data_IF_995846396673
#
_entry.id   IF_995846396673
#
_cell.length_a   1.000
_cell.length_b   1.000
_cell.length_c   1.000
_cell.angle_alpha   90.00
_cell.angle_beta   90.00
_cell.angle_gamma   90.00
#
_symmetry.space_group_name_H-M   'P 1'
#
loop_
_entity.id
_entity.type
_entity.pdbx_description
1 polymer ?
2 water ?
#
# COMPACT_ATOMS: atom_id res chain seq x y z
N UNK A 1 12.01 -7.90 15.72
CA UNK A 1 11.33 -6.58 15.60
C UNK A 1 10.98 -6.16 17.02
N UNK A 2 10.75 -4.86 17.25
CA UNK A 2 10.13 -4.50 18.52
C UNK A 2 8.67 -5.04 18.58
N UNK A 3 7.95 -5.03 17.45
CA UNK A 3 6.50 -5.34 17.54
C UNK A 3 6.28 -6.85 17.60
N UNK A 4 5.09 -7.24 18.07
CA UNK A 4 4.84 -8.68 18.31
C UNK A 4 3.43 -8.74 18.92
N UNK A 5 2.90 -9.94 19.13
CA UNK A 5 1.62 -10.13 19.78
C UNK A 5 1.57 -9.41 21.14
N UNK A 6 0.36 -9.11 21.55
CA UNK A 6 0.10 -8.31 22.72
C UNK A 6 -0.93 -9.09 23.55
N UNK A 7 -0.98 -8.84 24.86
CA UNK A 7 -2.05 -9.34 25.71
C UNK A 7 -2.67 -8.16 26.45
N UNK A 8 -3.95 -8.28 26.80
CA UNK A 8 -4.56 -7.27 27.60
C UNK A 8 -5.48 -7.86 28.67
N UNK A 9 -5.74 -7.05 29.68
CA UNK A 9 -6.74 -7.41 30.72
C UNK A 9 -7.63 -6.17 30.80
N UNK A 10 -8.92 -6.38 30.82
CA UNK A 10 -9.82 -5.26 31.03
C UNK A 10 -10.58 -5.42 32.33
N UNK A 11 -10.66 -4.33 33.08
CA UNK A 11 -11.43 -4.32 34.37
C UNK A 11 -12.11 -2.95 34.53
N UNK A 12 -12.66 -2.69 35.72
CA UNK A 12 -13.39 -1.42 35.94
C UNK A 12 -12.51 -0.17 35.83
N UNK A 13 -11.18 -0.32 36.01
CA UNK A 13 -10.26 0.82 35.81
C UNK A 13 -9.82 1.09 34.38
N UNK A 14 -10.17 0.18 33.47
CA UNK A 14 -9.99 0.38 32.02
C UNK A 14 -9.26 -0.83 31.40
N UNK A 15 -8.50 -0.57 30.34
CA UNK A 15 -7.79 -1.69 29.62
C UNK A 15 -6.30 -1.56 29.79
N UNK A 16 -5.59 -2.67 29.99
CA UNK A 16 -4.12 -2.64 30.16
C UNK A 16 -3.49 -3.61 29.17
N UNK A 17 -2.50 -3.16 28.40
CA UNK A 17 -1.93 -3.94 27.31
C UNK A 17 -0.42 -4.08 27.58
N UNK A 18 0.13 -5.24 27.25
CA UNK A 18 1.60 -5.42 27.28
C UNK A 18 1.97 -6.40 26.22
N UNK A 19 3.27 -6.46 25.89
CA UNK A 19 3.73 -7.42 24.90
C UNK A 19 3.59 -8.83 25.48
N UNK A 20 3.13 -9.78 24.64
CA UNK A 20 2.99 -11.20 25.03
C UNK A 20 4.36 -11.77 25.44
N UNK A 21 5.43 -11.37 24.78
CA UNK A 21 6.75 -11.87 25.25
C UNK A 21 7.60 -10.72 25.73
N UNK A 22 7.86 -10.66 27.03
CA UNK A 22 8.65 -9.55 27.57
C UNK A 22 10.15 -9.82 27.53
N UNK A 23 10.84 -9.25 26.55
CA UNK A 23 12.33 -9.20 26.63
C UNK A 23 12.81 -8.08 27.57
N UNK A 24 13.84 -8.33 28.36
CA UNK A 24 14.29 -7.35 29.34
C UNK A 24 13.41 -7.24 30.57
N UNK A 25 13.84 -6.35 31.46
CA UNK A 25 13.38 -6.29 32.86
C UNK A 25 12.71 -4.94 33.13
N UNK A 26 12.18 -4.37 32.06
CA UNK A 26 11.91 -2.98 31.89
C UNK A 26 10.58 -2.76 31.13
N UNK A 27 9.63 -3.72 31.14
CA UNK A 27 8.63 -3.79 30.03
C UNK A 27 7.46 -2.83 30.29
N UNK A 28 7.04 -2.20 29.25
CA UNK A 28 6.06 -1.13 29.35
C UNK A 28 4.63 -1.73 29.30
N UNK A 29 3.70 -1.02 29.95
CA UNK A 29 2.27 -1.30 29.88
C UNK A 29 1.61 -0.01 29.37
N UNK A 30 0.67 -0.19 28.44
CA UNK A 30 -0.21 0.88 27.98
C UNK A 30 -1.57 0.73 28.66
N UNK A 31 -2.02 1.78 29.32
CA UNK A 31 -3.28 1.72 30.03
C UNK A 31 -4.26 2.74 29.41
N UNK A 32 -5.46 2.29 29.01
CA UNK A 32 -6.57 3.20 28.59
C UNK A 32 -7.38 3.30 29.87
N UNK A 33 -7.38 4.47 30.51
CA UNK A 33 -8.07 4.65 31.77
C UNK A 33 -9.54 5.00 31.68
N UNK A 34 -10.40 4.30 32.43
CA UNK A 34 -11.82 4.64 32.47
C UNK A 34 -12.10 6.04 33.11
N UNK A 35 -11.28 6.40 34.10
CA UNK A 35 -11.44 7.60 34.88
C UNK A 35 -11.55 8.82 33.99
N UNK A 36 -10.60 8.97 33.08
CA UNK A 36 -10.52 10.17 32.28
C UNK A 36 -10.37 9.90 30.78
N UNK A 37 -10.58 8.65 30.35
CA UNK A 37 -10.41 8.23 28.94
C UNK A 37 -8.99 8.45 28.38
N UNK A 38 -8.02 8.72 29.25
CA UNK A 38 -6.65 9.04 28.73
C UNK A 38 -5.82 7.77 28.49
N UNK A 39 -4.83 7.87 27.64
CA UNK A 39 -3.90 6.77 27.39
C UNK A 39 -2.71 7.07 28.28
N UNK A 40 -2.23 6.07 29.05
CA UNK A 40 -1.06 6.28 29.92
C UNK A 40 -0.02 5.20 29.75
N UNK A 41 1.24 5.51 30.12
CA UNK A 41 2.27 4.43 30.16
C UNK A 41 2.57 4.05 31.59
N UNK A 42 2.51 2.76 31.92
CA UNK A 42 2.72 2.27 33.27
C UNK A 42 3.92 1.31 33.31
N UNK A 43 4.38 1.07 34.53
CA UNK A 43 5.39 0.05 34.86
C UNK A 43 4.77 -1.34 34.87
N UNK A 44 5.62 -2.36 34.71
CA UNK A 44 5.24 -3.77 34.63
C UNK A 44 4.43 -4.21 35.85
N UNK A 45 4.79 -3.65 37.00
CA UNK A 45 4.13 -4.00 38.27
C UNK A 45 2.68 -3.52 38.36
N UNK A 46 2.25 -2.72 37.38
CA UNK A 46 0.91 -2.14 37.45
C UNK A 46 0.00 -2.86 36.51
N UNK A 47 0.53 -3.87 35.79
CA UNK A 47 -0.34 -4.67 34.97
C UNK A 47 -1.25 -5.47 35.97
N UNK A 48 -2.54 -5.57 35.67
CA UNK A 48 -3.46 -6.21 36.66
C UNK A 48 -3.02 -7.61 36.96
N UNK A 49 -3.14 -8.01 38.23
CA UNK A 49 -2.91 -9.37 38.63
C UNK A 49 -4.18 -10.26 38.32
N UNK A 50 -5.34 -9.84 38.85
CA UNK A 50 -6.58 -10.56 38.63
C UNK A 50 -7.03 -10.41 37.16
N UNK A 51 -7.61 -11.44 36.58
CA UNK A 51 -8.42 -11.22 35.34
C UNK A 51 -8.07 -12.12 34.16
N UNK A 52 -8.99 -12.21 33.21
CA UNK A 52 -8.78 -12.94 31.99
C UNK A 52 -7.77 -12.26 31.13
N UNK A 53 -6.66 -12.93 30.82
CA UNK A 53 -5.72 -12.34 29.86
C UNK A 53 -6.15 -12.68 28.38
N UNK A 54 -6.33 -11.65 27.57
CA UNK A 54 -6.71 -11.80 26.21
C UNK A 54 -5.55 -11.62 25.25
N UNK A 55 -5.33 -12.59 24.35
CA UNK A 55 -4.25 -12.44 23.36
C UNK A 55 -4.75 -11.88 22.06
N UNK A 56 -4.04 -10.88 21.54
CA UNK A 56 -4.43 -10.20 20.30
C UNK A 56 -3.14 -10.07 19.40
N UNK A 57 -3.37 -10.11 18.09
CA UNK A 57 -2.22 -9.92 17.16
C UNK A 57 -1.65 -8.50 17.18
N UNK A 58 -2.48 -7.47 17.34
CA UNK A 58 -1.94 -6.12 17.35
C UNK A 58 -2.94 -5.16 17.97
N UNK A 59 -2.42 -4.12 18.62
CA UNK A 59 -3.24 -2.97 19.03
C UNK A 59 -3.05 -1.98 17.90
N UNK A 60 -4.11 -1.71 17.15
CA UNK A 60 -3.94 -0.88 15.92
C UNK A 60 -3.97 0.57 16.32
N UNK A 61 -4.58 0.91 17.49
CA UNK A 61 -4.48 2.26 18.02
C UNK A 61 -5.75 2.64 18.79
N UNK A 62 -5.96 3.94 18.97
CA UNK A 62 -7.13 4.37 19.75
C UNK A 62 -7.82 5.47 18.94
N UNK A 63 -9.12 5.67 19.23
CA UNK A 63 -9.81 6.85 18.61
C UNK A 63 -10.75 7.42 19.62
N UNK A 64 -10.83 8.74 19.68
CA UNK A 64 -11.69 9.47 20.61
C UNK A 64 -12.94 9.87 19.83
N UNK A 65 -14.07 9.25 20.22
CA UNK A 65 -15.34 9.32 19.47
C UNK A 65 -16.22 10.03 20.40
N UNK A 66 -16.40 11.31 20.10
CA UNK A 66 -16.99 12.27 21.00
C UNK A 66 -16.32 12.15 22.37
N UNK A 67 -17.08 11.83 23.42
CA UNK A 67 -16.58 11.72 24.79
C UNK A 67 -15.64 10.50 25.18
N UNK A 68 -15.83 9.33 24.59
CA UNK A 68 -15.07 8.12 25.01
C UNK A 68 -13.94 7.80 24.09
N UNK A 69 -12.88 7.19 24.57
CA UNK A 69 -11.84 6.74 23.71
C UNK A 69 -11.97 5.19 23.58
N UNK A 70 -11.77 4.69 22.37
CA UNK A 70 -11.92 3.27 22.10
C UNK A 70 -10.58 2.73 21.60
N UNK A 71 -10.31 1.48 21.94
CA UNK A 71 -9.13 0.80 21.46
C UNK A 71 -9.54 0.06 20.24
N UNK A 72 -8.71 0.10 19.21
CA UNK A 72 -8.99 -0.61 17.96
C UNK A 72 -8.01 -1.76 17.84
N UNK A 73 -8.54 -3.00 17.84
CA UNK A 73 -7.70 -4.17 18.02
C UNK A 73 -7.82 -5.12 16.82
N UNK A 74 -6.68 -5.67 16.41
CA UNK A 74 -6.64 -6.79 15.49
C UNK A 74 -6.57 -8.06 16.38
N UNK A 75 -7.70 -8.77 16.52
CA UNK A 75 -7.71 -9.93 17.42
C UNK A 75 -6.95 -11.06 16.78
N UNK A 76 -7.30 -11.42 15.55
CA UNK A 76 -6.64 -12.60 14.96
C UNK A 76 -6.16 -12.24 13.52
N UNK A 77 -5.23 -13.03 12.99
CA UNK A 77 -4.65 -12.80 11.64
C UNK A 77 -4.58 -14.15 10.96
N UNK A 78 -4.45 -14.14 9.62
CA UNK A 78 -4.01 -15.37 8.90
C UNK A 78 -2.78 -15.03 8.06
N UNK A 79 -1.83 -15.95 7.97
CA UNK A 79 -0.67 -15.73 7.15
C UNK A 79 -1.11 -15.74 5.66
N UNK A 80 -0.66 -14.78 4.90
CA UNK A 80 -1.06 -14.78 3.49
C UNK A 80 0.21 -14.82 2.63
N UNK A 81 1.36 -14.64 3.27
CA UNK A 81 2.62 -14.67 2.55
C UNK A 81 3.84 -14.92 3.41
N UNK A 82 4.90 -15.35 2.79
CA UNK A 82 6.16 -15.46 3.48
C UNK A 82 7.32 -15.25 2.46
N UNK A 83 8.21 -14.31 2.77
CA UNK A 83 9.20 -13.87 1.82
C UNK A 83 10.49 -13.56 2.58
N UNK A 84 11.55 -14.29 2.27
CA UNK A 84 12.88 -14.09 2.91
C UNK A 84 12.81 -14.10 4.45
N UNK A 85 12.00 -15.03 5.00
CA UNK A 85 11.80 -15.14 6.45
C UNK A 85 10.68 -14.26 7.03
N UNK A 86 10.19 -13.27 6.28
CA UNK A 86 9.19 -12.37 6.82
C UNK A 86 7.81 -12.96 6.58
N UNK A 87 6.95 -12.89 7.57
CA UNK A 87 5.59 -13.36 7.40
C UNK A 87 4.65 -12.16 7.23
N UNK A 88 3.75 -12.25 6.23
CA UNK A 88 2.73 -11.20 5.94
C UNK A 88 1.39 -11.75 6.51
N UNK A 89 0.71 -10.94 7.32
CA UNK A 89 -0.59 -11.30 7.92
C UNK A 89 -1.71 -10.40 7.40
N UNK A 90 -2.88 -11.00 7.21
CA UNK A 90 -4.10 -10.21 7.01
C UNK A 90 -4.86 -10.24 8.32
N UNK A 91 -5.41 -9.12 8.71
CA UNK A 91 -6.31 -9.03 9.87
C UNK A 91 -7.64 -9.77 9.57
N UNK A 92 -7.95 -10.74 10.43
CA UNK A 92 -9.17 -11.48 10.29
C UNK A 92 -10.23 -10.90 11.18
N UNK A 93 -10.13 -10.99 12.50
CA UNK A 93 -11.18 -10.58 13.39
C UNK A 93 -10.63 -9.30 14.08
N UNK A 94 -11.46 -8.25 14.20
CA UNK A 94 -11.07 -6.99 14.88
C UNK A 94 -12.09 -6.70 15.99
N UNK A 95 -11.80 -5.73 16.87
CA UNK A 95 -12.82 -5.30 17.83
C UNK A 95 -12.61 -3.83 18.15
N UNK A 96 -13.68 -3.18 18.59
CA UNK A 96 -13.62 -1.79 18.95
C UNK A 96 -14.08 -1.82 20.39
N UNK A 97 -13.19 -1.44 21.32
CA UNK A 97 -13.43 -1.77 22.73
C UNK A 97 -13.42 -0.51 23.60
N UNK A 98 -14.43 -0.31 24.43
CA UNK A 98 -14.45 0.90 25.26
C UNK A 98 -14.21 0.54 26.68
N UNK A 99 -13.94 1.54 27.55
CA UNK A 99 -13.74 1.25 28.93
C UNK A 99 -15.05 1.07 29.63
N UNK A 100 -16.15 1.36 28.95
CA UNK A 100 -17.44 1.45 29.65
C UNK A 100 -18.16 0.11 29.64
N UNK A 101 -18.40 -0.46 30.84
CA UNK A 101 -19.05 -1.80 30.97
C UNK A 101 -20.34 -1.78 30.15
N UNK A 102 -21.27 -0.91 30.53
CA UNK A 102 -22.31 -0.48 29.59
C UNK A 102 -22.52 1.03 29.76
N UNK A 103 -22.03 1.77 28.78
CA UNK A 103 -22.22 3.22 28.75
C UNK A 103 -23.51 3.43 28.01
N UNK A 104 -24.27 4.47 28.36
CA UNK A 104 -25.24 4.98 27.41
C UNK A 104 -24.51 6.06 26.58
N UNK A 105 -24.32 5.79 25.28
CA UNK A 105 -23.71 6.75 24.35
C UNK A 105 -24.80 7.42 23.53
N UNK A 106 -24.64 8.71 23.20
CA UNK A 106 -25.65 9.39 22.41
C UNK A 106 -25.60 8.93 20.92
N UNK A 107 -26.64 9.29 20.16
CA UNK A 107 -26.77 9.00 18.75
C UNK A 107 -25.56 9.29 17.92
N UNK A 108 -24.97 10.47 18.13
CA UNK A 108 -23.84 10.98 17.31
C UNK A 108 -22.62 10.08 17.54
N UNK A 109 -22.45 9.66 18.78
CA UNK A 109 -21.34 8.79 19.05
C UNK A 109 -21.56 7.40 18.45
N UNK A 110 -22.78 6.86 18.59
CA UNK A 110 -23.07 5.52 18.02
C UNK A 110 -22.89 5.54 16.47
N UNK A 111 -23.30 6.63 15.83
CA UNK A 111 -23.08 6.78 14.37
C UNK A 111 -21.66 6.78 13.93
N UNK A 112 -20.82 7.45 14.71
CA UNK A 112 -19.39 7.41 14.40
C UNK A 112 -18.82 5.94 14.43
N UNK A 113 -19.19 5.20 15.45
CA UNK A 113 -18.63 3.84 15.58
C UNK A 113 -19.18 2.99 14.42
N UNK A 114 -20.44 3.19 14.07
CA UNK A 114 -21.03 2.51 12.87
C UNK A 114 -20.21 2.74 11.61
N UNK A 115 -19.86 4.02 11.36
CA UNK A 115 -19.06 4.34 10.18
C UNK A 115 -17.66 3.73 10.22
N UNK A 116 -17.09 3.67 11.40
CA UNK A 116 -15.74 3.06 11.50
C UNK A 116 -15.86 1.53 11.30
N UNK A 117 -16.89 0.94 11.88
CA UNK A 117 -17.13 -0.52 11.74
C UNK A 117 -17.35 -0.89 10.27
N UNK A 118 -18.12 -0.08 9.55
CA UNK A 118 -18.31 -0.28 8.10
C UNK A 118 -16.97 -0.29 7.33
N UNK A 119 -16.08 0.61 7.72
CA UNK A 119 -14.80 0.72 7.04
C UNK A 119 -13.91 -0.53 7.45
N UNK A 120 -13.91 -0.87 8.72
CA UNK A 120 -13.04 -2.01 9.15
C UNK A 120 -13.54 -3.32 8.47
N UNK A 121 -14.86 -3.44 8.31
CA UNK A 121 -15.42 -4.64 7.67
C UNK A 121 -15.15 -4.72 6.18
N UNK A 122 -15.09 -3.58 5.50
CA UNK A 122 -15.11 -3.53 4.04
C UNK A 122 -13.70 -3.57 3.52
N UNK A 123 -12.74 -3.28 4.37
CA UNK A 123 -11.34 -3.22 4.01
C UNK A 123 -10.54 -4.50 4.42
N UNK A 124 -9.41 -4.71 3.76
CA UNK A 124 -8.49 -5.75 4.06
C UNK A 124 -7.16 -5.09 4.42
N UNK A 125 -6.71 -5.40 5.63
CA UNK A 125 -5.52 -4.76 6.23
C UNK A 125 -4.48 -5.79 6.42
N UNK A 126 -3.24 -5.41 6.16
CA UNK A 126 -2.16 -6.37 6.25
C UNK A 126 -1.01 -5.75 7.05
N UNK A 127 -0.22 -6.60 7.72
CA UNK A 127 1.01 -6.08 8.32
C UNK A 127 1.96 -7.23 8.43
N UNK A 128 3.23 -6.90 8.66
CA UNK A 128 4.25 -7.90 9.00
C UNK A 128 5.01 -7.37 10.22
N UNK A 129 5.25 -8.23 11.23
CA UNK A 129 5.97 -7.76 12.44
C UNK A 129 7.45 -7.44 12.12
N UNK A 130 8.03 -8.04 11.06
CA UNK A 130 9.47 -7.91 10.83
C UNK A 130 9.78 -7.16 9.52
N UNK A 131 8.79 -6.94 8.68
CA UNK A 131 9.03 -6.33 7.39
C UNK A 131 8.07 -5.14 7.28
N UNK A 132 8.52 -3.99 6.77
CA UNK A 132 7.64 -2.81 6.72
C UNK A 132 6.87 -2.80 5.33
N UNK A 133 5.64 -3.31 5.36
CA UNK A 133 4.78 -3.33 4.18
C UNK A 133 4.35 -1.96 3.66
N UNK A 134 4.54 -0.85 4.43
CA UNK A 134 4.09 0.46 3.90
C UNK A 134 5.17 0.97 2.91
N UNK A 135 6.34 0.31 2.88
CA UNK A 135 7.38 0.78 1.95
C UNK A 135 7.63 -0.28 0.85
N UNK A 136 8.10 0.18 -0.32
CA UNK A 136 8.59 -0.76 -1.34
C UNK A 136 9.88 -1.41 -0.86
N UNK A 137 10.25 -2.51 -1.50
CA UNK A 137 11.50 -3.16 -1.13
C UNK A 137 12.65 -2.23 -1.36
N UNK A 138 12.58 -1.43 -2.43
CA UNK A 138 13.68 -0.51 -2.72
C UNK A 138 13.78 0.60 -1.67
N UNK A 139 12.63 1.15 -1.22
CA UNK A 139 12.65 2.11 -0.05
C UNK A 139 13.14 1.49 1.30
N UNK A 140 12.73 0.26 1.55
CA UNK A 140 13.19 -0.46 2.72
C UNK A 140 14.68 -0.69 2.68
N UNK A 141 15.21 -0.85 1.48
CA UNK A 141 16.63 -1.06 1.36
C UNK A 141 17.41 0.21 1.76
N UNK A 142 16.83 1.36 1.49
CA UNK A 142 17.43 2.67 1.77
C UNK A 142 17.33 2.98 3.27
N UNK A 143 16.21 2.59 3.89
CA UNK A 143 16.05 2.74 5.37
C UNK A 143 17.13 2.00 6.11
N UNK A 144 17.12 0.67 6.01
CA UNK A 144 18.22 -0.12 6.48
C UNK A 144 17.94 -0.90 7.75
N UNK A 145 18.24 -0.26 8.93
CA UNK A 145 17.85 -0.67 10.29
C UNK A 145 16.52 -1.49 10.48
N UNK A 146 15.98 -2.14 9.42
CA UNK A 146 14.82 -3.10 9.49
C UNK A 146 13.45 -2.52 9.95
N UNK A 147 13.49 -1.52 10.82
CA UNK A 147 12.21 -0.93 11.30
C UNK A 147 12.53 0.59 11.57
N UNK A 148 11.55 1.34 12.09
CA UNK A 148 10.32 0.83 12.71
C UNK A 148 9.14 1.64 12.17
N UNK A 149 8.17 1.92 13.03
CA UNK A 149 7.07 2.85 12.67
C UNK A 149 7.65 4.21 12.24
N UNK A 150 8.83 4.58 12.75
CA UNK A 150 9.40 5.89 12.45
C UNK A 150 9.79 6.03 11.01
N UNK A 151 10.09 4.91 10.33
CA UNK A 151 10.49 4.99 8.89
C UNK A 151 9.43 4.46 7.96
N UNK A 152 8.26 4.13 8.51
CA UNK A 152 7.11 3.83 7.64
C UNK A 152 6.77 4.99 6.70
N UNK A 153 6.21 4.62 5.55
CA UNK A 153 5.76 5.56 4.59
C UNK A 153 4.41 6.10 5.06
N UNK A 154 4.38 7.38 5.36
CA UNK A 154 3.14 7.94 5.99
C UNK A 154 1.93 7.95 5.04
N UNK A 155 2.16 7.95 3.72
CA UNK A 155 1.06 7.81 2.76
C UNK A 155 0.30 6.54 2.94
N UNK A 156 0.95 5.46 3.30
CA UNK A 156 0.29 4.16 3.32
C UNK A 156 0.17 3.56 4.76
N UNK A 157 0.59 4.34 5.75
CA UNK A 157 0.48 3.83 7.25
C UNK A 157 -0.99 4.08 7.59
N UNK A 158 -1.81 3.07 7.41
CA UNK A 158 -3.27 3.29 7.43
C UNK A 158 -3.72 3.73 8.87
N UNK A 159 -3.08 3.17 9.90
CA UNK A 159 -3.41 3.53 11.27
C UNK A 159 -2.55 4.67 11.84
N UNK A 160 -2.00 5.53 10.97
CA UNK A 160 -1.20 6.65 11.45
C UNK A 160 -2.00 7.49 12.43
N UNK A 161 -3.17 7.98 12.06
CA UNK A 161 -3.98 8.77 13.01
C UNK A 161 -4.39 8.00 14.33
N UNK A 162 -4.72 6.72 14.24
CA UNK A 162 -5.11 5.89 15.42
C UNK A 162 -3.91 5.72 16.37
N UNK A 163 -2.71 5.93 15.86
CA UNK A 163 -1.50 5.75 16.77
C UNK A 163 -0.95 7.05 17.35
N UNK A 164 -1.67 8.17 17.20
CA UNK A 164 -1.14 9.43 17.63
C UNK A 164 -0.71 9.44 19.12
N UNK A 165 -1.58 8.99 19.99
CA UNK A 165 -1.14 8.95 21.45
C UNK A 165 0.14 8.12 21.74
N UNK A 166 0.24 6.97 21.09
CA UNK A 166 1.37 6.05 21.27
C UNK A 166 2.61 6.70 20.66
N UNK A 167 2.45 7.28 19.48
CA UNK A 167 3.62 7.96 18.85
C UNK A 167 4.14 9.08 19.70
N UNK A 168 3.24 9.87 20.29
CA UNK A 168 3.65 10.95 21.18
C UNK A 168 4.44 10.42 22.40
N UNK A 169 4.00 9.32 23.02
CA UNK A 169 4.87 8.68 24.04
C UNK A 169 6.19 8.11 23.51
N UNK A 170 6.15 7.49 22.33
CA UNK A 170 7.33 6.81 21.84
C UNK A 170 8.48 7.81 21.51
N UNK A 171 8.12 9.07 21.27
CA UNK A 171 9.14 10.12 21.06
C UNK A 171 10.13 10.22 22.21
N UNK A 172 9.70 10.07 23.46
CA UNK A 172 10.66 10.07 24.56
C UNK A 172 10.73 8.72 25.24
N UNK A 173 10.14 7.68 24.67
CA UNK A 173 10.25 6.35 25.30
C UNK A 173 10.28 5.19 24.27
N UNK A 174 11.47 4.75 23.83
CA UNK A 174 11.50 3.81 22.73
C UNK A 174 10.91 2.43 23.01
N UNK A 175 10.59 2.10 24.25
CA UNK A 175 9.89 0.86 24.50
C UNK A 175 8.51 0.94 23.85
N UNK A 176 7.95 2.14 23.71
CA UNK A 176 6.55 2.19 23.14
C UNK A 176 6.54 1.79 21.65
N UNK A 177 7.71 1.81 20.99
CA UNK A 177 7.78 1.36 19.58
C UNK A 177 7.19 -0.05 19.42
N UNK A 178 7.33 -0.88 20.45
CA UNK A 178 6.79 -2.28 20.36
C UNK A 178 5.29 -2.34 20.18
N UNK A 179 4.58 -1.27 20.51
CA UNK A 179 3.13 -1.30 20.41
C UNK A 179 2.65 -0.69 19.11
N UNK A 180 3.56 -0.10 18.31
CA UNK A 180 3.11 0.64 17.18
C UNK A 180 3.46 -0.19 15.93
N UNK A 181 2.44 -0.78 15.36
CA UNK A 181 2.60 -1.69 14.23
C UNK A 181 1.87 -1.05 13.02
N UNK A 182 2.63 -0.51 12.05
CA UNK A 182 1.94 0.05 10.87
C UNK A 182 1.23 -1.03 10.07
N UNK A 183 0.02 -0.70 9.64
CA UNK A 183 -0.75 -1.60 8.84
C UNK A 183 -0.98 -0.92 7.46
N UNK A 184 -1.08 -1.73 6.37
CA UNK A 184 -1.49 -1.18 5.09
C UNK A 184 -2.93 -1.60 4.79
N UNK A 185 -3.58 -0.81 3.98
CA UNK A 185 -4.95 -1.15 3.48
C UNK A 185 -5.18 -2.26 2.33
N UNK A 186 -4.52 -2.29 1.29
CA UNK A 186 -4.88 -3.17 0.22
C UNK A 186 -4.69 -4.68 0.13
N UNK A 187 -3.48 -5.19 -0.20
CA UNK A 187 -3.39 -6.62 -0.52
C UNK A 187 -1.91 -7.04 -0.31
N UNK A 188 -1.66 -8.27 0.16
CA UNK A 188 -0.24 -8.75 0.26
C UNK A 188 -0.29 -10.26 0.26
N UNK A 189 0.33 -10.93 -0.73
CA UNK A 189 0.26 -12.38 -0.79
C UNK A 189 1.48 -12.88 -1.52
N UNK A 190 1.99 -14.07 -1.15
CA UNK A 190 3.04 -14.69 -1.91
C UNK A 190 2.60 -16.10 -2.31
N UNK A 191 3.24 -16.66 -3.32
CA UNK A 191 2.94 -18.03 -3.73
C UNK A 191 4.27 -18.67 -4.04
N UNK A 192 4.46 -19.93 -3.68
CA UNK A 192 5.65 -20.66 -4.05
C UNK A 192 5.47 -21.34 -5.41
N UNK A 193 6.49 -21.32 -6.22
CA UNK A 193 6.39 -22.01 -7.50
C UNK A 193 7.76 -22.55 -7.85
N UNK A 194 7.88 -23.16 -9.02
CA UNK A 194 9.15 -23.75 -9.50
C UNK A 194 9.18 -23.37 -11.00
N UNK A 195 10.35 -22.98 -11.50
CA UNK A 195 10.50 -22.65 -12.91
C UNK A 195 11.84 -23.25 -13.27
N UNK A 196 11.81 -24.23 -14.18
CA UNK A 196 13.01 -24.92 -14.59
C UNK A 196 13.83 -25.42 -13.38
N UNK A 197 13.15 -26.11 -12.45
CA UNK A 197 13.78 -26.71 -11.23
C UNK A 197 14.46 -25.70 -10.29
N UNK A 198 14.26 -24.41 -10.54
CA UNK A 198 14.54 -23.41 -9.55
C UNK A 198 13.25 -23.10 -8.72
N UNK A 199 13.29 -23.38 -7.39
CA UNK A 199 12.23 -22.93 -6.51
C UNK A 199 12.18 -21.41 -6.51
N UNK A 200 10.98 -20.85 -6.62
CA UNK A 200 10.84 -19.38 -6.55
C UNK A 200 9.71 -19.00 -5.62
N UNK A 201 9.74 -17.74 -5.15
CA UNK A 201 8.65 -17.18 -4.41
C UNK A 201 8.23 -15.93 -5.15
N UNK A 202 6.95 -15.83 -5.52
CA UNK A 202 6.39 -14.66 -6.20
C UNK A 202 5.49 -13.95 -5.21
N UNK A 203 5.54 -12.62 -5.13
CA UNK A 203 4.65 -11.88 -4.25
C UNK A 203 4.01 -10.70 -4.98
N UNK A 204 2.89 -10.22 -4.44
CA UNK A 204 2.25 -9.00 -4.93
C UNK A 204 1.70 -8.27 -3.71
N UNK A 205 1.92 -6.95 -3.68
CA UNK A 205 1.48 -6.17 -2.62
C UNK A 205 0.85 -4.91 -3.28
N UNK A 206 -0.32 -4.51 -2.79
CA UNK A 206 -0.86 -3.17 -3.15
C UNK A 206 -1.08 -2.45 -1.84
N UNK A 207 -0.61 -1.22 -1.75
CA UNK A 207 -0.86 -0.40 -0.59
C UNK A 207 -1.58 0.87 -1.09
N UNK A 208 -2.59 1.25 -0.36
CA UNK A 208 -3.53 2.30 -0.81
C UNK A 208 -3.37 3.47 0.12
N UNK A 209 -3.47 4.66 -0.45
CA UNK A 209 -3.15 5.83 0.31
C UNK A 209 -4.31 6.33 1.13
N UNK A 210 -3.82 6.82 2.29
CA UNK A 210 -4.44 7.32 3.49
C UNK A 210 -4.15 8.83 3.35
N UNK A 211 -5.20 9.58 3.06
CA UNK A 211 -5.13 11.02 2.76
C UNK A 211 -5.85 11.78 3.92
N UNK A 212 -5.37 12.97 4.34
CA UNK A 212 -4.28 13.80 3.75
C UNK A 212 -4.25 15.17 4.50
N UNK A 213 -3.07 15.64 4.94
CA UNK A 213 -2.92 16.95 5.63
C UNK A 213 -3.37 18.17 4.78
N UNK A 214 -3.70 19.28 5.44
CA UNK A 214 -4.26 20.46 4.73
C UNK A 214 -5.53 21.01 5.41
N UNK A 215 -5.70 22.34 5.36
CA UNK A 215 -6.80 23.05 6.07
C UNK A 215 -8.22 22.83 5.47
N UNK A 216 -8.27 22.27 4.26
CA UNK A 216 -9.50 21.91 3.49
C UNK A 216 -9.22 20.64 2.64
N UNK A 217 -10.27 19.96 2.15
CA UNK A 217 -10.11 18.66 1.43
C UNK A 217 -11.03 18.42 0.20
N UNK A 218 -10.85 17.23 -0.40
CA UNK A 218 -11.63 16.64 -1.53
C UNK A 218 -10.79 15.46 -2.07
N UNK A 219 -11.39 14.27 -2.11
CA UNK A 219 -10.73 13.06 -2.67
C UNK A 219 -10.04 13.27 -4.04
N UNK A 220 -10.83 13.62 -5.07
CA UNK A 220 -10.34 13.70 -6.45
C UNK A 220 -9.40 14.90 -6.62
N UNK A 221 -8.25 14.63 -7.23
CA UNK A 221 -7.30 15.66 -7.58
C UNK A 221 -6.17 15.90 -6.58
N UNK A 222 -5.40 16.95 -6.85
CA UNK A 222 -4.24 17.31 -6.04
C UNK A 222 -4.50 18.60 -5.18
N UNK A 223 -4.00 18.62 -3.94
CA UNK A 223 -4.00 19.88 -3.14
C UNK A 223 -2.93 20.89 -3.65
N UNK A 224 -2.83 22.07 -3.00
CA UNK A 224 -1.81 23.10 -3.35
C UNK A 224 -0.36 22.62 -3.12
N UNK A 225 -0.16 21.81 -2.07
CA UNK A 225 1.10 21.13 -1.76
C UNK A 225 1.45 19.92 -2.68
N UNK A 226 0.65 19.62 -3.70
CA UNK A 226 0.94 18.46 -4.59
C UNK A 226 0.58 17.04 -4.17
N UNK A 227 -0.17 16.87 -3.07
CA UNK A 227 -0.69 15.54 -2.68
C UNK A 227 -2.01 15.23 -3.39
N UNK A 228 -2.21 13.99 -3.86
CA UNK A 228 -3.49 13.64 -4.55
C UNK A 228 -4.55 12.92 -3.72
N UNK A 229 -4.13 12.32 -2.64
CA UNK A 229 -5.15 11.73 -1.77
C UNK A 229 -5.52 10.29 -2.17
N UNK A 230 -6.10 10.10 -3.37
CA UNK A 230 -6.31 8.71 -3.80
C UNK A 230 -5.08 8.21 -4.67
N UNK A 231 -4.34 7.25 -4.16
CA UNK A 231 -3.04 6.89 -4.73
C UNK A 231 -2.70 5.47 -4.20
N UNK A 232 -2.25 4.55 -5.08
CA UNK A 232 -1.92 3.17 -4.75
C UNK A 232 -0.52 2.86 -5.33
N UNK A 233 0.27 2.05 -4.65
CA UNK A 233 1.45 1.47 -5.30
C UNK A 233 1.09 0.00 -5.38
N UNK A 234 1.47 -0.61 -6.51
CA UNK A 234 1.38 -2.07 -6.66
C UNK A 234 2.77 -2.59 -6.97
N UNK A 235 3.18 -3.60 -6.22
CA UNK A 235 4.58 -3.99 -6.26
C UNK A 235 4.67 -5.48 -6.46
N UNK A 236 5.38 -5.89 -7.49
CA UNK A 236 5.61 -7.30 -7.75
C UNK A 236 7.00 -7.68 -7.24
N UNK A 237 7.05 -8.73 -6.42
CA UNK A 237 8.31 -9.16 -5.84
C UNK A 237 8.64 -10.58 -6.21
N UNK A 238 9.93 -10.83 -6.30
CA UNK A 238 10.36 -12.19 -6.61
C UNK A 238 11.61 -12.55 -5.82
N UNK A 239 11.69 -13.78 -5.32
CA UNK A 239 12.92 -14.29 -4.71
C UNK A 239 13.32 -15.60 -5.41
N UNK A 240 14.58 -15.71 -5.83
CA UNK A 240 15.04 -16.88 -6.58
C UNK A 240 16.51 -17.22 -6.35
N UNK A 241 16.86 -18.51 -6.46
CA UNK A 241 18.30 -18.90 -6.56
C UNK A 241 18.87 -18.81 -7.99
N UNK A 242 20.12 -18.34 -8.12
CA UNK A 242 20.91 -18.52 -9.36
C UNK A 242 21.25 -20.04 -9.39
N UNK A 243 20.92 -20.76 -10.49
CA UNK A 243 21.16 -22.25 -10.54
C UNK A 243 22.58 -22.70 -10.15
N UNK A 244 23.57 -22.23 -10.91
CA UNK A 244 25.01 -22.35 -10.59
C UNK A 244 25.42 -21.04 -9.92
N UNK A 245 26.15 -21.15 -8.80
CA UNK A 245 26.42 -20.02 -7.86
C UNK A 245 25.63 -20.20 -6.58
N UNK A 246 24.36 -20.60 -6.72
CA UNK A 246 23.43 -20.77 -5.58
C UNK A 246 23.23 -19.50 -4.71
N UNK A 247 23.61 -18.34 -5.28
CA UNK A 247 23.32 -17.01 -4.71
C UNK A 247 21.81 -16.73 -4.74
N UNK A 248 21.27 -16.09 -3.69
CA UNK A 248 19.82 -15.75 -3.59
C UNK A 248 19.53 -14.32 -4.07
N UNK A 249 18.71 -14.22 -5.09
CA UNK A 249 18.44 -12.92 -5.74
C UNK A 249 17.01 -12.45 -5.32
N UNK A 250 16.84 -11.16 -5.07
CA UNK A 250 15.54 -10.60 -4.67
C UNK A 250 15.27 -9.42 -5.59
N UNK A 251 14.04 -9.38 -6.12
CA UNK A 251 13.63 -8.41 -7.15
C UNK A 251 12.36 -7.69 -6.75
N UNK A 252 12.26 -6.45 -7.10
CA UNK A 252 11.00 -5.73 -6.92
C UNK A 252 10.74 -4.84 -8.11
N UNK A 253 9.47 -4.77 -8.52
CA UNK A 253 9.09 -3.95 -9.62
C UNK A 253 7.79 -3.22 -9.24
N UNK A 254 7.88 -1.91 -9.23
CA UNK A 254 6.79 -1.07 -8.61
C UNK A 254 6.01 -0.30 -9.74
N UNK A 255 4.69 -0.15 -9.53
CA UNK A 255 3.85 0.69 -10.41
C UNK A 255 2.93 1.50 -9.54
N UNK A 256 2.38 2.58 -10.07
CA UNK A 256 1.54 3.50 -9.28
C UNK A 256 0.18 3.72 -10.02
N UNK A 257 -0.82 4.13 -9.28
CA UNK A 257 -2.13 4.37 -9.84
C UNK A 257 -2.75 5.43 -8.98
N UNK A 258 -3.25 6.49 -9.58
CA UNK A 258 -3.80 7.54 -8.65
C UNK A 258 -4.72 8.54 -9.35
N UNK A 259 -5.36 9.44 -8.58
CA UNK A 259 -6.14 10.51 -9.20
C UNK A 259 -5.31 11.34 -10.13
N UNK A 260 -6.00 11.83 -11.12
CA UNK A 260 -5.46 12.75 -12.11
C UNK A 260 -5.03 13.99 -11.35
N UNK A 261 -3.75 14.33 -11.46
CA UNK A 261 -3.22 15.43 -10.63
C UNK A 261 -3.58 16.81 -11.18
N UNK A 262 -4.86 17.12 -11.16
CA UNK A 262 -5.49 18.41 -11.50
C UNK A 262 -5.90 18.97 -10.14
N UNK A 263 -5.79 20.28 -9.93
CA UNK A 263 -6.25 20.92 -8.67
C UNK A 263 -7.70 20.57 -8.17
N UNK A 264 -7.83 20.12 -6.91
CA UNK A 264 -9.14 19.66 -6.37
C UNK A 264 -10.37 20.61 -6.53
N UNK A 265 -10.13 21.87 -6.91
CA UNK A 265 -11.17 22.80 -7.39
C UNK A 265 -11.92 22.29 -8.64
N UNK A 266 -13.03 21.59 -8.37
CA UNK A 266 -13.86 20.90 -9.39
C UNK A 266 -15.39 21.09 -9.28
N UNK A 267 -15.96 21.58 -10.38
CA UNK A 267 -17.40 21.84 -10.53
C UNK A 267 -18.23 20.54 -10.65
N UNK A 268 -18.48 19.93 -9.48
CA UNK A 268 -19.28 18.70 -9.29
C UNK A 268 -20.80 18.96 -9.34
N UNK A 269 -21.22 19.90 -10.20
CA UNK A 269 -22.63 20.29 -10.31
C UNK A 269 -23.53 19.32 -11.10
N UNK A 270 -24.84 19.54 -11.03
CA UNK A 270 -25.79 18.81 -11.85
C UNK A 270 -25.75 19.36 -13.27
N UNK A 271 -26.48 20.46 -13.49
CA UNK A 271 -26.55 21.14 -14.79
C UNK A 271 -25.39 22.13 -14.86
N UNK A 272 -24.67 22.22 -15.99
CA UNK A 272 -24.88 21.40 -17.19
C UNK A 272 -23.57 20.64 -17.52
N UNK A 273 -23.00 20.88 -18.70
CA UNK A 273 -21.69 20.35 -19.13
C UNK A 273 -20.55 21.14 -18.46
N UNK A 274 -19.84 20.52 -17.48
CA UNK A 274 -18.80 21.31 -16.80
C UNK A 274 -17.42 21.29 -17.51
N UNK A 275 -16.85 22.47 -17.82
CA UNK A 275 -15.42 22.57 -18.16
C UNK A 275 -14.55 23.23 -17.06
N UNK A 276 -13.35 22.68 -16.85
CA UNK A 276 -12.44 23.13 -15.79
C UNK A 276 -11.89 24.54 -16.08
N UNK A 277 -11.66 25.30 -15.01
CA UNK A 277 -10.75 26.43 -15.09
C UNK A 277 -9.41 25.94 -14.53
N UNK A 278 -8.39 25.89 -15.39
CA UNK A 278 -7.06 25.46 -14.98
C UNK A 278 -6.16 26.71 -15.00
N UNK A 279 -6.33 27.56 -13.99
CA UNK A 279 -5.61 28.83 -13.92
C UNK A 279 -4.14 28.58 -13.68
N UNK A 280 -3.50 29.44 -12.90
CA UNK A 280 -2.13 29.15 -12.49
C UNK A 280 -2.09 27.91 -11.56
N UNK A 281 -3.24 27.55 -11.02
CA UNK A 281 -3.34 26.48 -9.99
C UNK A 281 -3.09 25.09 -10.57
N UNK A 282 -3.76 24.77 -11.68
CA UNK A 282 -3.66 23.41 -12.25
C UNK A 282 -2.27 23.13 -12.80
N UNK A 283 -1.62 24.16 -13.36
CA UNK A 283 -0.18 24.12 -13.68
C UNK A 283 0.70 24.00 -12.43
N UNK A 284 0.41 24.83 -11.42
CA UNK A 284 1.15 24.85 -10.17
C UNK A 284 1.08 23.56 -9.35
N UNK A 285 -0.14 23.02 -9.21
CA UNK A 285 -0.36 21.88 -8.34
C UNK A 285 0.16 20.63 -9.03
N UNK A 286 -0.07 20.53 -10.34
CA UNK A 286 0.45 19.44 -11.16
C UNK A 286 1.97 19.43 -11.09
N UNK A 287 2.59 20.61 -11.23
CA UNK A 287 4.05 20.73 -11.13
C UNK A 287 4.57 20.21 -9.79
N UNK A 288 3.95 20.65 -8.71
CA UNK A 288 4.35 20.19 -7.39
C UNK A 288 4.11 18.68 -7.18
N UNK A 289 3.02 18.20 -7.76
CA UNK A 289 2.76 16.77 -7.61
C UNK A 289 3.88 16.03 -8.37
N UNK A 290 4.16 16.45 -9.60
CA UNK A 290 5.17 15.75 -10.36
C UNK A 290 6.62 15.88 -9.83
N UNK A 291 6.93 16.99 -9.21
CA UNK A 291 8.19 17.13 -8.47
C UNK A 291 8.30 16.06 -7.37
N UNK A 292 7.28 15.81 -6.55
CA UNK A 292 7.32 14.71 -5.60
C UNK A 292 7.39 13.35 -6.28
N UNK A 293 6.58 13.11 -7.33
CA UNK A 293 6.58 11.80 -7.99
C UNK A 293 7.96 11.53 -8.61
N UNK A 294 8.58 12.55 -9.16
CA UNK A 294 9.94 12.39 -9.70
C UNK A 294 10.95 12.03 -8.59
N UNK A 295 10.92 12.74 -7.47
CA UNK A 295 11.81 12.40 -6.36
C UNK A 295 11.63 10.98 -5.80
N UNK A 296 10.38 10.50 -5.76
CA UNK A 296 10.09 9.16 -5.34
C UNK A 296 10.46 8.10 -6.36
N UNK A 297 10.20 8.33 -7.65
CA UNK A 297 10.23 7.16 -8.52
C UNK A 297 11.10 7.35 -9.75
N UNK A 298 11.55 8.56 -10.00
CA UNK A 298 12.30 8.82 -11.26
C UNK A 298 11.42 9.34 -12.41
N UNK A 299 11.70 8.87 -13.61
CA UNK A 299 10.84 9.22 -14.74
C UNK A 299 9.44 8.67 -14.52
N UNK A 300 8.39 9.46 -14.85
CA UNK A 300 7.03 8.96 -14.76
C UNK A 300 6.41 8.83 -16.12
N UNK A 301 5.90 7.62 -16.43
CA UNK A 301 5.22 7.37 -17.75
C UNK A 301 3.73 7.35 -17.43
N UNK A 302 3.04 8.36 -17.87
CA UNK A 302 1.65 8.51 -17.49
C UNK A 302 0.71 7.86 -18.53
N UNK A 303 -0.05 6.86 -18.13
CA UNK A 303 -0.87 6.14 -19.10
C UNK A 303 -2.33 6.57 -18.83
N UNK A 304 -2.97 7.16 -19.84
CA UNK A 304 -4.33 7.69 -19.73
C UNK A 304 -5.19 6.93 -20.77
N UNK A 305 -6.12 6.12 -20.31
CA UNK A 305 -6.89 5.30 -21.27
C UNK A 305 -8.00 6.14 -21.92
N UNK A 306 -8.05 6.21 -23.25
CA UNK A 306 -9.09 7.06 -23.86
C UNK A 306 -10.51 6.45 -23.65
N UNK A 307 -10.85 5.47 -24.50
CA UNK A 307 -12.17 4.77 -24.45
C UNK A 307 -13.39 5.70 -24.70
N UNK A 308 -13.33 6.35 -25.87
CA UNK A 308 -14.27 7.38 -26.35
C UNK A 308 -14.41 7.26 -27.88
N UNK A 309 -15.50 7.79 -28.44
CA UNK A 309 -15.69 7.90 -29.92
C UNK A 309 -16.36 9.25 -30.31
N UNK A 310 -16.11 10.27 -29.48
CA UNK A 310 -16.83 11.54 -29.54
C UNK A 310 -17.51 11.84 -28.21
N UNK A 311 -17.11 11.11 -27.17
CA UNK A 311 -17.59 11.27 -25.79
C UNK A 311 -16.43 11.88 -24.96
N UNK A 312 -16.41 13.22 -24.86
CA UNK A 312 -15.24 13.99 -24.37
C UNK A 312 -15.33 14.46 -22.89
N UNK A 313 -14.35 14.05 -22.07
CA UNK A 313 -14.34 14.39 -20.63
C UNK A 313 -13.46 15.61 -20.26
N UNK A 314 -14.01 16.56 -19.47
CA UNK A 314 -13.25 17.74 -18.99
C UNK A 314 -11.88 17.36 -18.39
N UNK A 315 -11.90 16.48 -17.39
CA UNK A 315 -10.67 16.07 -16.66
C UNK A 315 -9.62 15.36 -17.55
N UNK A 316 -10.08 14.59 -18.53
CA UNK A 316 -9.26 13.97 -19.60
C UNK A 316 -8.36 14.96 -20.35
N UNK A 317 -9.01 15.89 -21.06
CA UNK A 317 -8.32 16.89 -21.87
C UNK A 317 -7.49 17.84 -21.00
N UNK A 318 -8.02 18.19 -19.83
CA UNK A 318 -7.27 18.98 -18.86
C UNK A 318 -5.92 18.35 -18.51
N UNK A 319 -5.92 17.05 -18.21
CA UNK A 319 -4.67 16.32 -17.85
C UNK A 319 -3.64 16.49 -18.98
N UNK A 320 -3.99 16.16 -20.20
CA UNK A 320 -3.07 16.25 -21.28
C UNK A 320 -2.57 17.69 -21.51
N UNK A 321 -3.45 18.69 -21.37
CA UNK A 321 -2.99 19.98 -21.89
C UNK A 321 -2.06 20.54 -20.80
N UNK A 322 -2.39 20.25 -19.56
CA UNK A 322 -1.49 20.53 -18.45
C UNK A 322 -0.11 19.84 -18.57
N UNK A 323 -0.10 18.51 -18.73
CA UNK A 323 1.16 17.80 -18.97
C UNK A 323 1.98 18.39 -20.10
N UNK A 324 1.32 18.62 -21.25
CA UNK A 324 1.91 19.25 -22.45
C UNK A 324 2.49 20.65 -22.17
N UNK A 325 1.73 21.46 -21.44
CA UNK A 325 2.20 22.77 -20.97
C UNK A 325 3.50 22.68 -20.11
N UNK A 326 3.60 21.75 -19.19
CA UNK A 326 4.84 21.73 -18.38
C UNK A 326 6.07 21.27 -19.14
N UNK A 327 5.85 20.49 -20.19
CA UNK A 327 6.96 19.96 -21.00
C UNK A 327 8.21 19.44 -20.21
N UNK A 328 7.96 18.80 -19.08
CA UNK A 328 9.04 18.20 -18.26
C UNK A 328 9.60 16.99 -19.05
N UNK A 329 10.88 17.01 -19.46
CA UNK A 329 11.36 15.83 -20.19
C UNK A 329 11.42 14.51 -19.33
N UNK A 330 11.15 14.56 -18.01
CA UNK A 330 11.16 13.33 -17.23
C UNK A 330 9.72 12.80 -17.05
N UNK A 331 8.76 13.47 -17.68
CA UNK A 331 7.36 13.08 -17.51
C UNK A 331 6.93 12.72 -18.93
N UNK A 332 6.28 11.58 -19.14
CA UNK A 332 6.04 11.12 -20.53
C UNK A 332 4.57 10.79 -20.57
N UNK A 333 3.80 11.23 -21.55
CA UNK A 333 2.38 11.02 -21.45
C UNK A 333 1.89 10.13 -22.59
N UNK A 334 0.99 9.19 -22.29
CA UNK A 334 0.38 8.39 -23.39
C UNK A 334 -1.09 8.29 -23.22
N UNK A 335 -1.84 8.54 -24.29
CA UNK A 335 -3.29 8.36 -24.23
C UNK A 335 -3.51 7.13 -25.06
N UNK A 336 -3.97 6.09 -24.42
CA UNK A 336 -4.06 4.80 -25.07
C UNK A 336 -5.48 4.27 -25.21
N UNK A 337 -5.78 3.82 -26.42
CA UNK A 337 -7.08 3.23 -26.73
C UNK A 337 -7.05 1.73 -26.41
N UNK A 338 -7.83 1.35 -25.41
CA UNK A 338 -7.82 -0.02 -24.88
C UNK A 338 -9.25 -0.58 -24.86
N UNK A 339 -9.73 -1.03 -26.01
CA UNK A 339 -11.13 -1.41 -26.17
C UNK A 339 -11.36 -2.92 -26.18
N UNK A 340 -12.65 -3.26 -26.24
CA UNK A 340 -13.19 -4.61 -26.46
C UNK A 340 -12.99 -5.04 -27.94
N UNK A 341 -13.29 -6.30 -28.32
CA UNK A 341 -13.66 -7.41 -27.41
C UNK A 341 -12.51 -7.81 -26.50
N UNK A 342 -12.80 -7.94 -25.23
CA UNK A 342 -11.71 -7.83 -24.27
C UNK A 342 -10.93 -9.12 -23.86
N UNK A 343 -11.11 -10.21 -24.60
CA UNK A 343 -10.26 -11.38 -24.35
C UNK A 343 -9.31 -11.74 -25.51
N UNK A 344 -9.25 -10.88 -26.51
CA UNK A 344 -8.27 -11.04 -27.58
C UNK A 344 -7.78 -9.69 -28.06
N UNK A 345 -8.71 -8.79 -28.38
CA UNK A 345 -8.43 -7.51 -29.05
C UNK A 345 -7.94 -6.49 -28.01
N UNK A 346 -8.56 -6.54 -26.81
CA UNK A 346 -8.03 -5.87 -25.64
C UNK A 346 -6.51 -6.20 -25.34
N UNK A 347 -6.17 -7.47 -25.07
CA UNK A 347 -4.79 -7.79 -24.68
C UNK A 347 -3.83 -7.50 -25.87
N UNK A 348 -4.25 -7.79 -27.10
CA UNK A 348 -3.33 -7.33 -28.18
C UNK A 348 -2.95 -5.86 -27.91
N UNK A 349 -3.99 -5.00 -27.79
CA UNK A 349 -3.75 -3.58 -27.55
C UNK A 349 -2.80 -3.34 -26.32
N UNK A 350 -2.75 -4.19 -25.28
CA UNK A 350 -1.86 -3.88 -24.09
C UNK A 350 -0.42 -4.11 -24.44
N UNK A 351 -0.14 -5.16 -25.23
CA UNK A 351 1.21 -5.35 -25.74
C UNK A 351 1.58 -4.17 -26.66
N UNK A 352 0.64 -3.62 -27.42
CA UNK A 352 0.93 -2.43 -28.28
C UNK A 352 1.29 -1.21 -27.40
N UNK A 353 0.57 -1.07 -26.30
CA UNK A 353 0.90 0.02 -25.30
C UNK A 353 2.34 -0.15 -24.80
N UNK A 354 2.70 -1.33 -24.43
CA UNK A 354 4.05 -1.55 -23.97
C UNK A 354 5.12 -1.20 -25.03
N UNK A 355 4.91 -1.62 -26.28
CA UNK A 355 5.78 -1.21 -27.40
C UNK A 355 5.93 0.32 -27.47
N UNK A 356 4.84 1.04 -27.29
CA UNK A 356 4.88 2.48 -27.37
C UNK A 356 5.65 3.07 -26.17
N UNK A 357 5.40 2.55 -24.96
CA UNK A 357 6.18 3.00 -23.77
C UNK A 357 7.66 2.76 -24.00
N UNK A 358 8.01 1.60 -24.57
CA UNK A 358 9.41 1.35 -24.80
C UNK A 358 10.01 2.41 -25.74
N UNK A 359 9.25 2.79 -26.77
CA UNK A 359 9.73 3.81 -27.73
C UNK A 359 9.96 5.13 -27.01
N UNK A 360 9.22 5.37 -25.92
CA UNK A 360 9.41 6.62 -25.15
C UNK A 360 10.55 6.48 -24.20
N UNK A 361 11.08 5.27 -24.00
CA UNK A 361 12.25 5.16 -23.14
C UNK A 361 12.11 4.14 -21.99
N UNK A 362 10.93 3.52 -21.84
CA UNK A 362 10.74 2.59 -20.71
C UNK A 362 11.54 1.32 -21.02
N UNK A 363 12.26 0.82 -20.03
CA UNK A 363 13.04 -0.39 -20.16
C UNK A 363 12.49 -1.49 -19.25
N UNK A 364 12.36 -2.69 -19.81
CA UNK A 364 12.05 -3.85 -18.98
C UNK A 364 13.17 -4.34 -18.11
N UNK A 365 14.36 -3.72 -18.18
CA UNK A 365 15.48 -4.01 -17.26
C UNK A 365 15.43 -3.08 -16.01
N UNK A 366 14.44 -2.19 -16.01
CA UNK A 366 14.30 -1.20 -14.98
C UNK A 366 13.52 -1.68 -13.74
N UNK A 367 14.21 -2.39 -12.84
CA UNK A 367 13.60 -2.98 -11.64
C UNK A 367 14.68 -3.03 -10.52
N UNK A 368 14.26 -3.17 -9.28
CA UNK A 368 15.14 -3.29 -8.15
C UNK A 368 15.64 -4.73 -8.10
N UNK A 369 16.94 -4.95 -7.86
CA UNK A 369 17.51 -6.30 -7.79
C UNK A 369 18.66 -6.27 -6.78
N UNK A 370 18.61 -7.15 -5.80
CA UNK A 370 19.72 -7.26 -4.86
C UNK A 370 20.07 -8.77 -4.67
N UNK A 371 21.31 -9.06 -4.25
CA UNK A 371 21.73 -10.43 -3.83
C UNK A 371 21.79 -10.41 -2.31
N UNK A 372 21.30 -11.46 -1.66
CA UNK A 372 21.37 -11.53 -0.24
C UNK A 372 22.14 -12.82 0.11
N UNK A 373 22.51 -13.00 1.37
CA UNK A 373 23.31 -14.17 1.80
C UNK A 373 22.38 -15.15 2.50
N UNK A 374 22.89 -16.28 2.99
CA UNK A 374 22.03 -17.28 3.63
C UNK A 374 21.39 -16.79 4.91
N UNK A 375 21.83 -15.66 5.43
CA UNK A 375 21.17 -15.02 6.56
C UNK A 375 20.16 -13.96 6.10
N UNK A 376 20.12 -13.68 4.81
CA UNK A 376 19.03 -12.79 4.33
C UNK A 376 19.39 -11.31 4.32
N UNK A 377 20.66 -11.03 4.60
CA UNK A 377 21.23 -9.68 4.53
C UNK A 377 21.80 -9.39 3.12
N UNK A 378 21.74 -8.12 2.72
CA UNK A 378 22.19 -7.71 1.37
C UNK A 378 23.67 -7.76 1.18
N UNK A 379 24.10 -8.43 0.11
CA UNK A 379 25.48 -8.48 -0.23
C UNK A 379 25.81 -7.50 -1.33
N UNK A 380 24.82 -7.21 -2.19
CA UNK A 380 25.05 -6.47 -3.45
C UNK A 380 23.73 -5.93 -3.98
N UNK A 381 23.77 -4.68 -4.43
CA UNK A 381 22.62 -4.03 -5.10
C UNK A 381 23.00 -4.09 -6.56
N UNK A 382 22.30 -4.89 -7.31
CA UNK A 382 22.65 -5.07 -8.73
C UNK A 382 21.96 -3.98 -9.55
N UNK A 383 20.74 -3.58 -9.16
CA UNK A 383 20.04 -2.54 -9.91
C UNK A 383 18.97 -1.90 -9.08
N UNK A 384 18.62 -0.64 -9.40
CA UNK A 384 17.54 0.07 -8.68
C UNK A 384 16.60 0.54 -9.77
N UNK A 385 15.31 0.54 -9.50
CA UNK A 385 14.32 1.02 -10.49
C UNK A 385 14.26 2.56 -10.50
N UNK A 386 14.26 3.19 -11.68
CA UNK A 386 14.42 4.68 -11.71
C UNK A 386 13.32 5.24 -12.60
N UNK A 387 12.23 4.49 -12.74
CA UNK A 387 11.05 4.97 -13.52
C UNK A 387 9.79 4.31 -12.93
N UNK A 388 8.63 4.88 -13.23
CA UNK A 388 7.38 4.19 -12.91
C UNK A 388 6.32 4.45 -13.97
N UNK A 389 5.49 3.46 -14.22
CA UNK A 389 4.32 3.65 -15.06
C UNK A 389 3.14 3.95 -14.12
N UNK A 390 2.47 5.06 -14.38
CA UNK A 390 1.41 5.57 -13.53
C UNK A 390 0.08 5.50 -14.30
N UNK A 391 -0.88 4.73 -13.82
CA UNK A 391 -2.20 4.70 -14.46
C UNK A 391 -3.18 5.52 -13.65
N UNK A 392 -4.37 5.80 -14.21
CA UNK A 392 -5.37 6.65 -13.49
C UNK A 392 -6.42 5.88 -12.78
N UNK A 393 -6.69 6.32 -11.55
CA UNK A 393 -7.76 5.85 -10.70
C UNK A 393 -9.12 5.98 -11.34
N UNK A 394 -9.30 6.94 -12.19
CA UNK A 394 -10.59 7.14 -12.79
C UNK A 394 -10.89 6.19 -13.98
N UNK A 395 -9.85 5.62 -14.61
CA UNK A 395 -10.09 4.61 -15.67
C UNK A 395 -10.65 3.29 -15.05
N UNK A 396 -11.23 2.37 -15.80
CA UNK A 396 -11.81 1.18 -15.07
C UNK A 396 -10.72 0.38 -14.38
N UNK A 397 -10.96 0.01 -13.11
CA UNK A 397 -10.01 -0.83 -12.38
C UNK A 397 -9.76 -2.13 -13.17
N UNK A 398 -10.75 -2.55 -13.97
CA UNK A 398 -10.67 -3.76 -14.79
C UNK A 398 -9.59 -3.59 -15.85
N UNK A 399 -9.55 -2.41 -16.46
CA UNK A 399 -8.65 -2.21 -17.54
C UNK A 399 -7.23 -1.96 -16.96
N UNK A 400 -7.12 -1.11 -15.94
CA UNK A 400 -5.82 -0.77 -15.41
C UNK A 400 -5.22 -1.97 -14.72
N UNK A 401 -6.03 -2.86 -14.14
CA UNK A 401 -5.37 -4.04 -13.57
C UNK A 401 -4.76 -4.92 -14.70
N UNK A 402 -5.38 -4.88 -15.88
CA UNK A 402 -4.87 -5.63 -16.95
C UNK A 402 -3.58 -5.04 -17.43
N UNK A 403 -3.54 -3.71 -17.55
CA UNK A 403 -2.32 -3.02 -17.95
C UNK A 403 -1.22 -3.34 -16.93
N UNK A 404 -1.54 -3.31 -15.64
CA UNK A 404 -0.51 -3.54 -14.67
C UNK A 404 0.03 -4.96 -14.68
N UNK A 405 -0.89 -5.92 -14.83
CA UNK A 405 -0.53 -7.33 -14.83
C UNK A 405 0.38 -7.61 -16.03
N UNK A 406 -0.02 -7.16 -17.22
CA UNK A 406 0.82 -7.43 -18.43
C UNK A 406 2.17 -6.80 -18.38
N UNK A 407 2.24 -5.55 -17.91
CA UNK A 407 3.53 -4.93 -17.75
C UNK A 407 4.41 -5.69 -16.79
N UNK A 408 3.84 -6.09 -15.64
CA UNK A 408 4.67 -6.86 -14.68
C UNK A 408 5.15 -8.22 -15.28
N UNK A 409 4.39 -8.85 -16.17
CA UNK A 409 4.86 -10.07 -16.89
C UNK A 409 6.10 -9.82 -17.78
N UNK A 410 6.08 -8.68 -18.45
CA UNK A 410 7.14 -8.27 -19.36
C UNK A 410 8.46 -8.01 -18.54
N UNK A 411 8.32 -7.40 -17.38
CA UNK A 411 9.48 -7.17 -16.50
C UNK A 411 9.91 -8.47 -15.83
N UNK A 412 8.99 -9.26 -15.37
CA UNK A 412 9.37 -10.59 -14.81
C UNK A 412 10.29 -11.44 -15.66
N UNK A 413 10.04 -11.44 -16.97
CA UNK A 413 10.83 -12.21 -17.90
C UNK A 413 12.33 -11.83 -17.79
N UNK A 414 12.59 -10.53 -17.71
CA UNK A 414 13.97 -10.01 -17.55
C UNK A 414 14.55 -10.31 -16.23
N UNK A 415 13.71 -10.28 -15.18
CA UNK A 415 14.16 -10.72 -13.89
C UNK A 415 14.62 -12.20 -13.95
N UNK A 416 13.74 -13.08 -14.46
CA UNK A 416 14.10 -14.48 -14.67
C UNK A 416 15.37 -14.63 -15.52
N UNK A 417 15.51 -13.83 -16.59
CA UNK A 417 16.71 -13.94 -17.42
C UNK A 417 17.96 -13.50 -16.64
N UNK A 418 17.81 -12.48 -15.79
CA UNK A 418 18.97 -11.94 -15.12
C UNK A 418 19.62 -12.93 -14.11
N UNK A 419 18.81 -13.77 -13.44
CA UNK A 419 19.32 -14.79 -12.50
C UNK A 419 19.51 -16.16 -13.19
N UNK A 420 19.52 -16.14 -14.52
CA UNK A 420 19.60 -17.30 -15.42
C UNK A 420 18.66 -18.46 -15.13
N UNK A 421 17.43 -18.12 -14.80
CA UNK A 421 16.46 -19.14 -14.50
C UNK A 421 15.82 -19.60 -15.81
N UNK A 422 15.78 -18.70 -16.78
CA UNK A 422 15.31 -18.98 -18.13
C UNK A 422 16.35 -18.45 -19.13
N UNK A 423 16.37 -19.04 -20.32
CA UNK A 423 17.22 -18.53 -21.40
C UNK A 423 16.75 -17.18 -21.95
N UNK A 424 17.68 -16.36 -22.43
CA UNK A 424 17.40 -15.08 -23.07
C UNK A 424 16.46 -15.25 -24.26
N UNK A 425 15.32 -14.55 -24.23
CA UNK A 425 14.33 -14.70 -25.29
C UNK A 425 13.49 -15.97 -25.23
N UNK A 426 13.43 -16.62 -24.08
CA UNK A 426 12.43 -17.67 -23.84
C UNK A 426 11.11 -16.95 -23.45
N UNK A 427 10.06 -17.70 -23.10
CA UNK A 427 8.78 -17.12 -22.62
C UNK A 427 8.40 -17.82 -21.34
N UNK A 428 8.37 -17.10 -20.22
CA UNK A 428 8.19 -17.83 -18.97
C UNK A 428 6.76 -18.33 -18.88
N UNK A 429 5.86 -17.61 -19.52
CA UNK A 429 4.44 -17.92 -19.49
C UNK A 429 4.13 -19.29 -20.15
N UNK A 430 5.12 -19.93 -20.77
CA UNK A 430 4.88 -21.26 -21.35
C UNK A 430 4.83 -22.32 -20.29
N UNK A 431 5.04 -21.93 -19.03
CA UNK A 431 4.98 -22.84 -17.88
C UNK A 431 3.62 -22.72 -17.22
N UNK A 432 2.76 -23.68 -17.55
CA UNK A 432 1.34 -23.59 -17.28
C UNK A 432 0.99 -23.40 -15.81
N UNK A 433 1.50 -24.28 -14.92
CA UNK A 433 1.15 -24.07 -13.51
C UNK A 433 1.64 -22.70 -12.95
N UNK A 434 2.80 -22.25 -13.43
CA UNK A 434 3.30 -20.96 -12.98
C UNK A 434 2.42 -19.78 -13.43
N UNK A 435 2.02 -19.75 -14.70
CA UNK A 435 1.12 -18.71 -15.25
C UNK A 435 -0.22 -18.76 -14.52
N UNK A 436 -0.69 -19.97 -14.21
CA UNK A 436 -1.89 -20.06 -13.38
C UNK A 436 -1.69 -19.42 -12.05
N UNK A 437 -0.61 -19.76 -11.33
CA UNK A 437 -0.39 -19.11 -10.03
C UNK A 437 -0.32 -17.59 -10.21
N UNK A 438 0.41 -17.14 -11.23
CA UNK A 438 0.58 -15.66 -11.47
C UNK A 438 -0.79 -14.99 -11.71
N UNK A 439 -1.59 -15.59 -12.60
CA UNK A 439 -2.90 -15.03 -12.94
C UNK A 439 -3.82 -14.95 -11.68
N UNK A 440 -3.82 -15.98 -10.83
CA UNK A 440 -4.66 -15.96 -9.60
C UNK A 440 -4.21 -14.90 -8.62
N UNK A 441 -2.90 -14.80 -8.47
CA UNK A 441 -2.34 -13.76 -7.66
C UNK A 441 -2.86 -12.38 -8.11
N UNK A 442 -2.80 -12.04 -9.39
CA UNK A 442 -3.25 -10.69 -9.84
C UNK A 442 -4.80 -10.54 -9.85
N UNK A 443 -5.54 -11.67 -10.03
CA UNK A 443 -7.03 -11.60 -9.99
C UNK A 443 -7.49 -11.33 -8.58
N UNK A 444 -6.81 -11.96 -7.64
CA UNK A 444 -7.11 -11.68 -6.24
C UNK A 444 -6.88 -10.24 -5.82
N UNK A 445 -5.73 -9.73 -6.30
CA UNK A 445 -5.41 -8.32 -6.08
C UNK A 445 -6.53 -7.38 -6.58
N UNK A 446 -6.98 -7.52 -7.81
CA UNK A 446 -8.04 -6.69 -8.36
C UNK A 446 -9.31 -6.78 -7.52
N UNK A 447 -9.65 -8.00 -7.08
CA UNK A 447 -10.77 -8.24 -6.11
C UNK A 447 -10.59 -7.40 -4.86
N UNK A 448 -9.44 -7.57 -4.22
CA UNK A 448 -9.17 -6.83 -3.03
C UNK A 448 -9.24 -5.30 -3.19
N UNK A 449 -8.71 -4.77 -4.28
CA UNK A 449 -8.51 -3.34 -4.38
C UNK A 449 -9.74 -2.61 -4.93
N UNK A 450 -10.65 -3.36 -5.52
CA UNK A 450 -11.92 -2.79 -6.06
C UNK A 450 -12.79 -2.13 -4.97
N UNK A 451 -12.48 -2.47 -3.73
CA UNK A 451 -13.08 -1.91 -2.52
C UNK A 451 -12.97 -0.33 -2.28
N UNK A 452 -12.88 0.49 -3.34
CA UNK A 452 -13.05 1.98 -3.22
C UNK A 452 -14.48 2.46 -3.56
N UNK A 453 -15.11 1.76 -4.52
CA UNK A 453 -16.47 2.02 -5.01
C UNK A 453 -17.00 0.76 -5.74
N UNK A 454 -18.33 0.64 -5.82
CA UNK A 454 -18.93 -0.24 -6.82
C UNK A 454 -19.72 0.64 -7.80
N UNK A 455 -19.27 0.68 -9.04
CA UNK A 455 -19.82 1.62 -10.02
C UNK A 455 -19.64 1.13 -11.43
N UNK A 456 -19.73 2.02 -12.43
CA UNK A 456 -20.11 3.44 -12.26
C UNK A 456 -21.53 3.71 -12.86
N UNK A 457 -21.75 3.26 -14.10
CA UNK A 457 -23.06 3.42 -14.79
C UNK A 457 -23.23 2.58 -16.05
#
# INVERSE_FOLDING_TARGET
SMTGPIVYVQNADGIFFKLAEGKGTNDAVIHLANQDQGVRVLGAEEFPVQGEVVKIASLMGFIKLKLNRYAIIANTVEETGRFNGHVFYRVLQHSIVSTKFNSRIDSEEAEYIKLLELHLKNSTFYFSYTYDLTNSLQRNEKVGPAASWKTADERFFWNHYLTEDLRNFAHQDPRIDSFIQPVIYGYAKTVDAVLNATPIVLGLITRRSIFRAGTRYFRRGVDKDGNVGNFNETEQILLAENPESEKIHVFSFLQTRGSVPIYWAEINNLKYKPNLVLGENSLDATKKHFDQQKELYGDNYLVNLVNQKGHELPVKEGYESVVHALNDPKIHYVYFDFHHECRKMQWHRVKLLIDHLEKLGLSNEDFFHKVIDSNGNTVEIVNEQHSVVRTNCMDCLDRTNVVQSVLAQWVLQKEFESADVVATGSTWEDNAPLLTSYQNLWADNADAVSVAYSGTGALKTDFTRTGKRTRLGAFNDFLNSASRYYQNNWTDGPRQDSYDLFLGG
#
